data_IF_725469223987
#
_entry.id   IF_725469223987
#
_cell.length_a   1.000
_cell.length_b   1.000
_cell.length_c   1.000
_cell.angle_alpha   90.00
_cell.angle_beta   90.00
_cell.angle_gamma   90.00
#
_symmetry.space_group_name_H-M   'P 1'
#
loop_
_entity.id
_entity.type
_entity.pdbx_description
1 polymer ?
#
# COMPACT_ATOMS: atom_id res chain seq x y z
N UNK A 1 -13.01 -12.39 13.59
CA UNK A 1 -11.35 -12.49 13.98
C UNK A 1 -10.65 -12.61 11.90
N UNK A 2 -11.03 -13.78 11.19
CA UNK A 2 -10.35 -14.47 10.00
C UNK A 2 -10.17 -13.01 9.39
N UNK A 3 -10.77 -11.85 8.84
CA UNK A 3 -10.57 -11.07 8.36
C UNK A 3 -9.41 -9.91 9.17
N UNK A 4 -9.32 -9.71 10.07
CA UNK A 4 -8.42 -9.11 10.69
C UNK A 4 -6.70 -9.76 10.86
N UNK A 5 -7.00 -11.05 10.46
CA UNK A 5 -5.89 -12.22 10.89
C UNK A 5 -5.48 -12.08 9.26
N UNK A 6 -6.09 -11.56 8.59
CA UNK A 6 -5.59 -11.86 7.15
C UNK A 6 -5.25 -10.11 6.98
N UNK A 7 -5.53 -9.33 7.39
CA UNK A 7 -4.65 -7.66 7.05
C UNK A 7 -3.64 -7.85 8.12
N UNK A 8 -3.66 -8.35 8.93
CA UNK A 8 -1.89 -8.80 9.72
C UNK A 8 -1.25 -9.35 9.22
N UNK A 9 -1.28 -10.61 8.57
CA UNK A 9 -0.88 -11.20 7.29
C UNK A 9 0.21 -10.30 5.85
N UNK A 10 -1.47 -9.64 5.17
CA UNK A 10 -1.16 -8.72 4.63
C UNK A 10 0.08 -7.58 4.74
N UNK A 11 -0.05 -7.34 6.03
CA UNK A 11 0.58 -5.64 6.04
C UNK A 11 2.01 -6.17 6.96
N UNK A 12 2.18 -7.34 7.04
CA UNK A 12 3.57 -7.98 7.00
C UNK A 12 4.04 -8.58 6.47
N UNK A 13 3.30 -8.76 5.43
CA UNK A 13 3.84 -9.22 3.92
C UNK A 13 4.69 -8.12 3.07
N UNK A 14 3.30 -7.13 3.26
CA UNK A 14 4.30 -5.64 2.72
C UNK A 14 5.31 -4.81 3.13
N UNK A 15 5.52 -5.06 4.84
CA UNK A 15 6.45 -4.60 5.25
C UNK A 15 7.39 -4.94 4.77
N UNK A 16 7.86 -6.31 4.93
CA UNK A 16 8.90 -7.21 4.04
C UNK A 16 9.29 -6.98 2.69
N UNK A 17 8.16 -6.93 2.03
CA UNK A 17 8.43 -6.17 0.75
C UNK A 17 8.88 -4.81 0.19
N UNK A 18 9.06 -3.83 1.80
CA UNK A 18 9.55 -2.43 1.71
C UNK A 18 8.56 -1.81 1.03
N UNK A 19 7.50 -2.07 1.39
CA UNK A 19 5.86 -1.47 1.63
C UNK A 19 6.20 -0.25 3.23
N UNK A 20 5.62 0.56 3.03
CA UNK A 20 5.06 1.77 4.31
C UNK A 20 3.12 1.53 4.40
N UNK A 21 2.78 1.27 5.61
CA UNK A 21 1.50 0.88 5.88
C UNK A 21 0.53 2.25 5.92
N UNK A 22 -0.47 2.73 4.97
CA UNK A 22 -1.22 3.66 5.18
C UNK A 22 -2.53 3.18 6.44
N UNK A 23 -2.23 4.15 7.42
CA UNK A 23 -3.37 3.05 8.54
C UNK A 23 -4.75 3.64 8.94
N UNK A 24 -5.27 4.23 8.10
CA UNK A 24 -6.37 4.59 7.91
C UNK A 24 -7.40 4.14 6.28
N UNK A 25 -6.79 3.05 5.92
CA UNK A 25 -7.06 2.07 4.77
C UNK A 25 -5.96 0.99 4.86
N UNK A 26 -7.07 -0.39 5.01
CA UNK A 26 -6.16 -1.53 5.53
C UNK A 26 -5.66 -2.20 4.07
N UNK A 27 -5.97 -1.80 3.05
CA UNK A 27 -5.64 -2.01 1.48
C UNK A 27 -4.22 -1.27 0.74
N UNK A 28 -4.09 -0.33 1.75
CA UNK A 28 -3.12 0.84 0.94
C UNK A 28 -2.00 1.27 1.15
N UNK A 29 -0.86 0.77 0.48
CA UNK A 29 0.45 0.81 0.89
C UNK A 29 1.07 1.66 0.03
N UNK A 30 2.45 2.03 0.15
CA UNK A 30 3.10 3.49 -0.07
C UNK A 30 4.53 2.41 -0.63
N UNK A 31 4.66 2.56 -1.53
CA UNK A 31 6.26 1.86 -2.32
C UNK A 31 7.17 2.83 -2.45
N UNK A 32 8.44 2.41 -2.54
CA UNK A 32 9.60 3.50 -2.35
C UNK A 32 9.44 4.48 -3.77
N UNK A 33 9.40 6.22 -2.94
CA UNK A 33 9.04 6.73 -3.54
C UNK A 33 7.91 7.63 -3.78
N UNK A 34 7.12 6.73 -3.41
CA UNK A 34 5.26 7.48 -3.48
C UNK A 34 5.05 8.81 -3.13
N UNK A 35 5.93 9.10 -1.84
CA UNK A 35 5.59 10.29 -1.29
C UNK A 35 6.62 11.63 -2.39
N UNK A 36 7.22 10.99 -3.40
CA UNK A 36 7.56 12.03 -4.14
C UNK A 36 7.08 12.97 -5.21
N UNK A 37 6.65 14.38 -4.96
CA UNK A 37 6.04 14.96 -6.53
C UNK A 37 6.02 14.61 -7.51
N UNK A 38 4.99 14.23 -7.96
CA UNK A 38 4.89 13.82 -9.39
C UNK A 38 3.51 14.41 -10.18
N UNK A 39 3.53 14.60 -11.39
CA UNK A 39 2.14 14.89 -11.87
C UNK A 39 0.87 13.93 -12.01
N UNK A 40 -0.01 14.37 -11.63
CA UNK A 40 -0.73 13.95 -11.89
C UNK A 40 -1.85 13.38 -13.78
N UNK A 41 -1.13 12.25 -13.43
CA UNK A 41 -1.28 11.84 -15.51
C UNK A 41 -2.89 11.37 -15.56
N UNK A 42 -3.49 11.56 -16.22
CA UNK A 42 -4.82 11.74 -16.83
C UNK A 42 -4.76 11.47 -18.20
N UNK A 43 -4.62 10.07 -18.17
CA UNK A 43 -3.91 9.50 -19.28
C UNK A 43 -4.93 8.00 -18.97
N UNK A 44 -5.21 6.94 -20.20
CA UNK A 44 -5.40 5.43 -20.01
C UNK A 44 -4.56 4.83 -19.41
N UNK A 45 -4.93 3.69 -18.95
CA UNK A 45 -4.14 2.29 -18.32
C UNK A 45 -4.62 1.24 -19.43
N UNK A 46 -4.03 0.87 -20.43
CA UNK A 46 -4.27 -0.28 -20.90
C UNK A 46 -4.02 -1.58 -20.72
#
# INVERSE_FOLDING_TARGET
AAAQANRARLRDAMIAGGFTVYEGEWWHFDGPGAAAERPILDVPVD
#
